data_IF_425491002119
#
_entry.id   IF_425491002119
#
_cell.length_a   1.000
_cell.length_b   1.000
_cell.length_c   1.000
_cell.angle_alpha   90.00
_cell.angle_beta   90.00
_cell.angle_gamma   90.00
#
_symmetry.space_group_name_H-M   'P 1'
#
loop_
_entity.id
_entity.type
_entity.pdbx_description
1 polymer ?
#
# COMPACT_ATOMS: atom_id res chain seq x y z
N UNK A 1 -11.60 -24.03 10.42
CA UNK A 1 -11.26 -22.94 10.20
C UNK A 1 -10.88 -22.62 11.82
N UNK A 2 -9.56 -22.14 11.79
CA UNK A 2 -9.28 -21.57 13.12
C UNK A 2 -9.77 -20.08 13.70
N UNK A 3 -10.46 -20.01 14.58
CA UNK A 3 -11.26 -18.71 14.96
C UNK A 3 -9.84 -17.99 15.83
N UNK A 4 -10.15 -16.69 15.80
CA UNK A 4 -9.53 -16.38 16.61
C UNK A 4 -10.94 -15.24 17.83
N UNK A 5 -10.97 -15.45 19.20
CA UNK A 5 -11.81 -14.19 19.68
C UNK A 5 -11.30 -12.77 20.24
N UNK A 6 -11.85 -12.01 19.73
CA UNK A 6 -10.90 -10.76 19.76
C UNK A 6 -12.51 -9.60 20.55
N UNK A 7 -12.72 -9.44 21.72
CA UNK A 7 -13.69 -9.17 22.82
C UNK A 7 -14.32 -9.90 22.72
N UNK A 8 -15.77 -9.82 22.02
CA UNK A 8 -17.10 -10.09 22.33
C UNK A 8 -17.03 -10.68 20.41
N UNK A 9 -16.49 -10.72 19.56
CA UNK A 9 -16.42 -10.98 18.33
C UNK A 9 -14.95 -12.35 18.38
N UNK A 10 -16.15 -13.03 17.01
CA UNK A 10 -14.96 -14.88 16.61
C UNK A 10 -14.86 -13.88 15.21
N UNK A 11 -13.61 -13.77 14.92
CA UNK A 11 -12.89 -13.79 13.15
C UNK A 11 -12.17 -14.74 13.14
N UNK A 12 -11.99 -15.07 11.70
CA UNK A 12 -11.05 -15.94 11.02
C UNK A 12 -9.88 -15.78 11.36
N UNK A 13 -8.87 -16.63 11.32
CA UNK A 13 -7.62 -16.27 11.78
C UNK A 13 -6.67 -15.59 10.36
N UNK A 14 -7.19 -16.05 9.62
CA UNK A 14 -6.67 -15.06 8.07
C UNK A 14 -7.39 -13.60 7.91
N UNK A 15 -8.47 -13.93 8.23
CA UNK A 15 -9.04 -11.95 8.37
C UNK A 15 -8.25 -11.32 9.72
N UNK A 16 -7.92 -11.77 10.87
CA UNK A 16 -7.25 -11.55 12.01
C UNK A 16 -5.42 -10.57 11.23
N UNK A 17 -4.90 -11.94 10.62
CA UNK A 17 -3.55 -11.46 10.08
C UNK A 17 -3.61 -10.27 9.05
N UNK A 18 -4.86 -10.30 8.29
CA UNK A 18 -5.05 -9.56 7.28
C UNK A 18 -5.49 -8.20 7.76
N UNK A 19 -5.73 -8.05 9.40
CA UNK A 19 -6.02 -7.09 9.57
C UNK A 19 -4.88 -6.04 10.30
N UNK A 20 -4.03 -6.93 10.49
CA UNK A 20 -2.81 -6.32 11.28
C UNK A 20 -2.32 -6.25 10.12
N UNK A 21 -2.13 -7.14 9.07
CA UNK A 21 -1.01 -6.43 8.02
C UNK A 21 -1.61 -4.97 6.97
N UNK A 22 -3.33 -4.58 7.54
CA UNK A 22 -3.83 -3.24 6.96
C UNK A 22 -3.25 -2.52 8.14
N UNK A 23 -3.13 -2.93 9.62
CA UNK A 23 -2.42 -1.71 10.25
C UNK A 23 -1.00 -1.42 9.97
N UNK A 24 -0.59 -2.01 9.84
CA UNK A 24 1.42 -2.07 9.87
C UNK A 24 1.32 -1.72 7.97
N UNK A 25 0.50 -1.40 7.31
CA UNK A 25 0.52 -0.89 6.10
C UNK A 25 0.26 0.43 6.20
N UNK A 26 -0.77 0.77 7.20
CA UNK A 26 -1.41 2.25 7.27
C UNK A 26 -0.17 3.28 8.09
N UNK A 27 0.47 2.56 8.97
CA UNK A 27 1.53 3.16 9.93
C UNK A 27 3.24 3.14 8.51
N UNK A 28 3.11 2.41 8.09
CA UNK A 28 4.21 2.51 6.72
C UNK A 28 3.71 4.16 5.87
N UNK A 29 2.56 3.97 5.16
CA UNK A 29 1.73 4.94 4.37
C UNK A 29 1.82 6.35 4.98
N UNK A 30 1.86 6.51 6.37
CA UNK A 30 1.91 7.68 7.18
C UNK A 30 3.53 8.73 7.63
N UNK A 31 4.02 6.84 7.85
CA UNK A 31 5.29 7.84 7.76
C UNK A 31 6.08 8.38 6.42
N UNK A 32 5.27 7.35 5.12
CA UNK A 32 6.41 7.31 4.05
C UNK A 32 5.85 8.98 3.66
N UNK A 33 4.61 9.47 3.53
CA UNK A 33 3.82 10.58 3.26
C UNK A 33 4.69 11.56 4.04
N UNK A 34 4.70 11.68 5.57
CA UNK A 34 5.46 12.80 6.09
C UNK A 34 7.28 12.56 5.85
N UNK A 35 8.07 11.50 5.54
CA UNK A 35 9.08 11.28 5.24
C UNK A 35 9.23 11.63 3.86
N UNK A 36 8.77 11.32 2.87
CA UNK A 36 8.84 11.68 1.69
C UNK A 36 8.85 13.09 1.12
N UNK A 37 8.14 14.10 1.80
CA UNK A 37 7.96 15.60 1.87
C UNK A 37 8.99 16.54 2.32
N UNK A 38 9.81 15.49 3.58
CA UNK A 38 10.98 16.15 4.17
C UNK A 38 12.21 15.83 3.70
N UNK A 39 12.27 14.69 2.99
CA UNK A 39 13.27 13.97 2.42
C UNK A 39 13.77 15.30 1.28
N UNK A 40 12.57 15.17 0.40
CA UNK A 40 12.50 15.87 -0.72
C UNK A 40 13.01 16.86 -0.97
N UNK A 41 13.02 17.68 0.29
CA UNK A 41 12.98 19.68 0.97
C UNK A 41 14.24 19.12 1.19
N UNK A 42 14.61 18.46 2.62
CA UNK A 42 15.54 19.06 3.30
C UNK A 42 17.18 18.92 3.08
N UNK A 43 17.08 17.32 2.56
CA UNK A 43 17.79 16.74 2.35
C UNK A 43 18.45 16.66 0.55
N UNK A 44 17.20 16.50 0.01
CA UNK A 44 17.71 16.52 -1.65
C UNK A 44 17.67 17.65 -2.38
N UNK A 45 17.18 18.69 -1.90
CA UNK A 45 16.84 19.77 -1.70
C UNK A 45 16.29 20.37 -3.20
N UNK A 46 15.29 19.48 -3.20
CA UNK A 46 14.41 19.71 -4.79
C UNK A 46 13.13 21.06 -4.91
N UNK A 47 13.34 21.67 -5.63
CA UNK A 47 12.69 22.74 -6.28
C UNK A 47 11.41 22.03 -5.93
N UNK A 48 10.65 23.10 -6.46
CA UNK A 48 8.98 23.08 -6.29
C UNK A 48 8.38 22.03 -7.63
N UNK A 49 9.39 22.52 -8.40
CA UNK A 49 9.50 22.29 -10.35
C UNK A 49 9.76 20.69 -10.26
N UNK A 50 10.97 20.78 -9.71
CA UNK A 50 11.51 18.93 -9.63
C UNK A 50 10.29 18.34 -9.11
N UNK A 51 9.72 18.44 -7.76
CA UNK A 51 8.99 18.02 -6.85
C UNK A 51 7.27 17.74 -7.71
N UNK A 52 7.03 18.94 -8.57
CA UNK A 52 5.65 18.61 -9.05
C UNK A 52 5.90 17.87 -10.50
N UNK A 53 7.37 17.77 -11.03
CA UNK A 53 7.78 16.59 -12.21
C UNK A 53 7.71 15.43 -11.47
N UNK A 54 7.80 15.31 -10.58
CA UNK A 54 8.18 13.59 -9.88
C UNK A 54 6.80 12.74 -9.86
N UNK A 55 6.01 14.32 -9.47
CA UNK A 55 4.40 13.72 -9.13
C UNK A 55 3.67 12.73 -10.27
N UNK A 56 4.08 13.34 -11.53
CA UNK A 56 3.42 13.27 -12.81
C UNK A 56 3.82 11.60 -12.88
N UNK A 57 5.05 11.07 -13.40
CA UNK A 57 5.30 9.32 -13.36
C UNK A 57 5.21 8.89 -11.86
N UNK A 58 4.97 9.26 -10.75
CA UNK A 58 4.70 8.68 -9.63
C UNK A 58 3.16 7.78 -9.53
N UNK A 59 2.21 9.00 -10.68
CA UNK A 59 1.11 8.50 -10.27
C UNK A 59 0.45 8.04 -11.80
N UNK A 60 1.64 7.45 -12.28
CA UNK A 60 1.52 6.41 -14.26
C UNK A 60 1.11 5.41 -13.57
N UNK A 61 1.46 4.46 -12.16
CA UNK A 61 1.02 3.33 -12.43
C UNK A 61 -0.27 3.37 -11.65
N UNK A 62 -0.77 4.55 -10.94
CA UNK A 62 -2.07 4.14 -10.75
C UNK A 62 -3.01 4.26 -12.23
N UNK A 63 -2.53 4.62 -13.24
CA UNK A 63 -3.66 4.81 -14.60
C UNK A 63 -3.24 3.01 -14.92
N UNK A 64 -2.36 2.70 -14.64
CA UNK A 64 -1.86 1.32 -15.65
C UNK A 64 -2.29 0.05 -14.58
N UNK A 65 -2.48 0.50 -13.52
CA UNK A 65 -3.03 -0.88 -12.27
C UNK A 65 -4.23 -1.49 -12.92
N UNK A 66 -5.31 -1.66 -13.74
CA UNK A 66 -6.22 -1.96 -14.62
C UNK A 66 -5.71 -3.14 -15.30
N UNK A 67 -5.08 -2.84 -16.13
CA UNK A 67 -3.97 -3.75 -16.96
C UNK A 67 -2.57 -4.81 -16.04
N UNK A 68 -2.23 -3.80 -15.26
CA UNK A 68 -1.28 -4.79 -14.47
C UNK A 68 -1.57 -6.09 -13.57
N UNK A 69 -2.88 -5.15 -13.01
CA UNK A 69 -4.09 -6.87 -12.16
C UNK A 69 -4.58 -7.75 -13.19
N UNK A 70 -5.17 -7.21 -14.45
CA UNK A 70 -5.43 -8.25 -15.09
C UNK A 70 -4.32 -9.08 -15.51
N UNK A 71 -3.07 -8.75 -16.28
CA UNK A 71 -2.10 -9.64 -16.79
C UNK A 71 -1.28 -10.65 -15.37
N UNK A 72 -1.93 -10.13 -14.25
CA UNK A 72 -1.42 -11.19 -13.19
C UNK A 72 -2.44 -11.99 -12.54
N UNK A 73 -3.45 -11.89 -13.11
CA UNK A 73 -4.84 -12.51 -12.40
C UNK A 73 -5.00 -13.68 -12.10
N UNK A 74 -3.84 -14.54 -12.70
CA UNK A 74 -3.79 -16.17 -12.72
C UNK A 74 -2.77 -16.36 -11.31
N UNK A 75 -2.67 -15.15 -10.50
CA UNK A 75 -1.95 -15.71 -10.02
C UNK A 75 -2.68 -15.09 -8.70
N UNK A 76 -4.18 -15.56 -8.59
CA UNK A 76 -4.72 -14.50 -7.17
C UNK A 76 -4.56 -13.18 -6.80
N UNK A 77 -6.12 -12.59 -5.68
CA UNK A 77 -5.49 -11.51 -5.63
C UNK A 77 -4.58 -10.76 -3.94
N UNK A 78 -4.16 -12.39 -2.85
CA UNK A 78 -3.12 -12.16 -2.33
C UNK A 78 -1.50 -12.35 -2.50
N UNK A 79 -1.57 -13.49 -3.74
CA UNK A 79 -0.30 -13.59 -3.91
C UNK A 79 0.22 -12.17 -4.90
N UNK A 80 -0.96 -11.84 -5.70
CA UNK A 80 -0.74 -10.19 -6.10
C UNK A 80 -0.28 -9.19 -5.15
N UNK A 81 -1.07 -8.83 -4.06
CA UNK A 81 -0.76 -8.13 -3.49
C UNK A 81 0.35 -8.56 -2.59
N UNK A 82 0.99 -9.56 -1.90
CA UNK A 82 2.18 -9.86 -1.77
C UNK A 82 3.11 -9.56 -2.34
N UNK A 83 2.96 -9.29 -4.01
CA UNK A 83 4.41 -8.96 -4.78
C UNK A 83 4.08 -7.74 -4.44
N UNK A 84 2.56 -7.16 -4.57
CA UNK A 84 2.66 -5.51 -4.70
C UNK A 84 3.32 -4.73 -3.02
N UNK A 85 3.33 -5.59 -2.08
CA UNK A 85 3.66 -4.78 -0.81
C UNK A 85 5.43 -5.55 -1.05
N UNK A 86 5.48 -6.10 -1.72
CA UNK A 86 7.64 -6.55 -1.70
C UNK A 86 7.77 -5.66 -2.59
N UNK A 87 6.99 -5.11 -3.53
CA UNK A 87 7.82 -4.50 -4.60
C UNK A 87 7.96 -3.32 -4.25
N UNK A 88 6.91 -2.46 -3.12
CA UNK A 88 6.66 -1.20 -2.86
C UNK A 88 7.83 -0.72 -1.93
N UNK A 89 7.71 -2.01 -0.93
CA UNK A 89 8.55 -1.83 0.20
C UNK A 89 10.24 -1.60 -0.27
N UNK A 90 11.05 -2.78 -1.18
CA UNK A 90 12.07 -2.37 -1.94
C UNK A 90 12.22 -1.38 -2.33
N UNK A 91 11.04 -0.46 -3.33
CA UNK A 91 11.26 0.84 -3.62
C UNK A 91 11.06 1.81 -2.52
N UNK A 92 10.68 1.81 -1.48
CA UNK A 92 10.45 2.67 -0.20
C UNK A 92 11.97 2.49 0.60
N UNK A 93 12.75 1.32 0.55
CA UNK A 93 13.67 1.21 1.09
C UNK A 93 15.19 1.87 0.26
N UNK A 94 15.17 1.26 -0.87
CA UNK A 94 15.86 2.15 -1.74
C UNK A 94 15.72 3.89 -1.98
N UNK A 95 14.79 3.98 -1.94
CA UNK A 95 14.35 5.66 -2.35
C UNK A 95 14.78 6.20 -0.65
N UNK A 96 14.97 5.40 0.53
CA UNK A 96 15.58 5.83 1.41
C UNK A 96 17.19 6.26 1.86
N UNK A 97 17.89 5.22 0.82
CA UNK A 97 19.47 5.07 0.87
C UNK A 97 19.81 5.31 -0.39
N UNK A 98 19.14 5.81 -1.75
CA UNK A 98 20.05 6.41 -2.84
C UNK A 98 20.33 7.79 -2.39
N UNK A 99 21.65 7.96 -3.13
CA UNK A 99 22.11 9.39 -3.28
C UNK A 99 21.36 10.52 -3.70
N UNK A 100 21.59 12.14 -3.87
CA UNK A 100 20.90 12.80 -4.21
C UNK A 100 21.43 12.95 -5.75
N UNK A 101 20.40 12.02 -6.57
CA UNK A 101 20.59 11.94 -7.87
C UNK A 101 19.03 11.67 -8.41
N UNK A 102 18.36 12.87 -8.85
CA UNK A 102 16.97 12.69 -8.85
C UNK A 102 16.69 11.79 -10.37
N UNK A 103 16.90 11.06 -11.26
CA UNK A 103 16.91 9.68 -11.68
C UNK A 103 16.62 8.69 -10.99
N UNK A 104 17.39 8.65 -10.07
CA UNK A 104 17.43 7.34 -9.03
C UNK A 104 16.51 7.49 -8.28
N UNK A 105 16.20 8.63 -7.76
CA UNK A 105 14.78 9.30 -6.65
C UNK A 105 13.59 8.41 -7.44
N UNK A 106 13.44 9.03 -8.58
CA UNK A 106 12.15 8.63 -9.60
C UNK A 106 12.09 7.22 -9.95
N UNK A 107 13.29 6.72 -10.41
CA UNK A 107 12.83 5.29 -10.21
C UNK A 107 12.12 4.30 -9.19
N UNK A 108 12.79 4.85 -7.80
CA UNK A 108 12.57 4.22 -6.41
C UNK A 108 11.28 4.61 -6.19
N UNK A 109 10.75 5.87 -6.06
CA UNK A 109 9.69 6.38 -6.05
C UNK A 109 8.39 5.67 -6.92
N UNK A 110 8.74 5.52 -8.29
CA UNK A 110 8.01 4.72 -8.80
C UNK A 110 7.77 3.52 -8.97
N UNK A 111 8.85 2.94 -8.50
CA UNK A 111 9.04 1.58 -7.82
C UNK A 111 7.77 1.39 -6.84
N UNK A 112 8.10 2.19 -5.70
CA UNK A 112 6.98 2.05 -4.54
C UNK A 112 5.44 2.36 -4.80
N UNK A 113 4.96 3.41 -5.56
CA UNK A 113 4.12 3.93 -5.81
C UNK A 113 2.98 2.62 -6.74
N UNK A 114 3.86 1.92 -7.82
CA UNK A 114 3.36 0.74 -8.49
C UNK A 114 3.15 -0.31 -7.36
N UNK A 115 3.95 -0.26 -6.54
CA UNK A 115 3.63 -1.58 -5.31
C UNK A 115 2.29 -0.43 -4.33
N UNK A 116 2.13 0.09 -4.09
CA UNK A 116 0.74 1.10 -3.73
C UNK A 116 -0.06 0.82 -4.15
N UNK A 117 -0.77 1.44 -5.70
CA UNK A 117 -1.24 1.28 -6.92
C UNK A 117 -1.99 0.06 -6.92
N UNK A 118 -0.95 -0.79 -6.87
CA UNK A 118 -1.50 -2.31 -7.14
C UNK A 118 -2.28 -2.98 -6.13
N UNK A 119 -1.55 -2.45 -4.70
CA UNK A 119 -2.05 -3.12 -3.19
C UNK A 119 -3.70 -2.34 -2.83
N UNK A 120 -3.78 -1.49 -2.85
CA UNK A 120 -4.77 -0.70 -2.89
C UNK A 120 -6.60 -1.49 -3.11
N UNK A 121 -6.31 -1.42 -4.87
CA UNK A 121 -7.60 -2.13 -4.69
C UNK A 121 -8.09 -3.92 -4.60
N UNK A 122 -6.53 -4.12 -4.30
CA UNK A 122 -6.72 -5.59 -3.96
C UNK A 122 -6.70 -5.94 -2.49
N UNK A 123 -6.31 -4.70 -1.79
CA UNK A 123 -7.02 -4.77 -0.55
C UNK A 123 -7.95 -4.43 -0.08
N UNK A 124 -9.01 -4.00 -0.71
CA UNK A 124 -10.27 -3.68 -0.78
C UNK A 124 -11.14 -4.97 -1.49
N UNK A 125 -10.67 -5.70 -2.50
CA UNK A 125 -11.36 -6.99 -2.76
C UNK A 125 -10.99 -8.66 -2.26
N UNK A 126 -9.74 -8.52 -1.16
CA UNK A 126 -9.44 -9.69 -0.34
C UNK A 126 -10.41 -9.20 1.07
N UNK A 127 -10.81 -8.06 1.45
CA UNK A 127 -11.87 -7.34 2.51
C UNK A 127 -12.79 -7.74 1.97
N UNK A 128 -13.45 -7.56 1.25
CA UNK A 128 -14.70 -8.17 0.70
C UNK A 128 -15.05 -9.88 0.39
N UNK A 129 -13.95 -10.11 0.38
CA UNK A 129 -13.74 -11.90 0.52
C UNK A 129 -14.06 -12.56 1.76
N UNK A 130 -13.23 -11.80 2.35
CA UNK A 130 -13.77 -11.79 4.37
C UNK A 130 -14.70 -11.38 4.87
N UNK A 131 -15.87 -10.51 4.32
CA UNK A 131 -16.72 -9.95 4.91
C UNK A 131 -18.26 -10.51 4.28
N UNK A 132 -17.77 -12.01 3.88
CA UNK A 132 -19.23 -12.40 3.40
C UNK A 132 -19.68 -12.96 4.37
N UNK A 133 -21.12 -11.84 3.63
CA UNK A 133 -22.72 -12.19 4.89
C UNK A 133 -23.58 -11.24 5.50
N UNK A 134 -24.56 -11.24 6.52
CA UNK A 134 -24.76 -10.36 6.93
C UNK A 134 -23.90 -9.38 7.67
N UNK A 135 -23.04 -8.99 7.69
CA UNK A 135 -21.60 -7.98 8.50
C UNK A 135 -20.97 -7.56 7.64
N UNK A 136 -21.23 -7.63 6.36
CA UNK A 136 -20.23 -6.81 5.08
C UNK A 136 -19.84 -5.50 5.71
N UNK A 137 -21.09 -4.62 5.67
CA UNK A 137 -20.62 -3.16 6.09
C UNK A 137 -19.70 -3.07 7.62
N UNK A 138 -19.76 -3.66 8.48
CA UNK A 138 -19.79 -3.73 9.89
C UNK A 138 -17.92 -4.18 9.65
N UNK A 139 -17.77 -5.56 8.55
CA UNK A 139 -16.23 -5.76 7.88
C UNK A 139 -15.22 -4.57 7.11
N UNK A 140 -15.86 -4.57 6.67
CA UNK A 140 -15.61 -3.25 5.75
C UNK A 140 -14.90 -2.38 6.77
N UNK A 141 -16.19 -1.62 7.49
CA UNK A 141 -15.83 -0.53 8.33
C UNK A 141 -14.85 -1.07 9.27
N UNK A 142 -14.02 -2.06 9.47
CA UNK A 142 -13.37 -2.26 10.39
C UNK A 142 -11.68 -2.51 9.81
N UNK A 143 -12.16 -2.72 8.64
CA UNK A 143 -10.83 -2.40 7.61
C UNK A 143 -10.52 -0.96 7.56
N UNK A 144 -11.36 -0.51 7.10
CA UNK A 144 -10.90 0.99 6.54
C UNK A 144 -10.68 2.01 7.60
N UNK A 145 -11.68 1.46 9.09
CA UNK A 145 -10.75 2.34 10.01
C UNK A 145 -9.96 2.29 10.89
N UNK A 146 -9.36 0.99 10.93
CA UNK A 146 -8.00 0.34 11.47
C UNK A 146 -7.10 0.98 10.54
N UNK A 147 -7.41 0.78 8.87
CA UNK A 147 -6.33 1.43 8.55
C UNK A 147 -6.30 2.76 8.76
N UNK A 148 -7.28 3.84 8.70
CA UNK A 148 -7.43 5.15 9.15
C UNK A 148 -6.58 5.76 10.34
N UNK A 149 -6.75 5.00 11.64
CA UNK A 149 -6.41 5.05 12.85
C UNK A 149 -4.83 5.13 12.56
N UNK A 150 -4.10 4.67 11.84
CA UNK A 150 -2.61 4.67 11.62
C UNK A 150 -2.55 6.11 10.39
N UNK A 151 -2.96 6.57 10.13
CA UNK A 151 -2.87 8.11 9.92
C UNK A 151 -3.02 9.09 10.89
#
# INVERSE_FOLDING_TARGET
>A
MDKVKIGKYEISRDFFIFLIISVLLGIVSAVESTSLANRLYDELHFTVMQRSFLETPRELPGLLTVVLIGMLKSLGDIRIAAVANILGGIGLLFFGLVPNQFSLVLIFLVLYSTGQHIYLPLSNSIAMGFARGENFGQSMGRVQGLGSFSI
#
